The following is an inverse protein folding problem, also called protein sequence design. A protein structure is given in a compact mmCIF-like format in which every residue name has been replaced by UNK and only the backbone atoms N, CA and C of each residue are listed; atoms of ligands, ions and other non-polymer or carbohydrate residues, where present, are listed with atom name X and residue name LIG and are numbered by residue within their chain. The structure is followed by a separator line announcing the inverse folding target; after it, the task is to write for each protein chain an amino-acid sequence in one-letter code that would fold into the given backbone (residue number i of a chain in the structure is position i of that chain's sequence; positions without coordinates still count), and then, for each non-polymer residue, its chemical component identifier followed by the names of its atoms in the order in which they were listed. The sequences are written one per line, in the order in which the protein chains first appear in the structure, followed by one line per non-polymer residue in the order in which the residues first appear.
data_IF_978323633730
#
_entry.id   IF_978323633730
#
_cell.length_a   1.000
_cell.length_b   1.000
_cell.length_c   1.000
_cell.angle_alpha   90.00
_cell.angle_beta   90.00
_cell.angle_gamma   90.00
#
_symmetry.space_group_name_H-M   'P 1'
#
loop_
_entity.id
_entity.type
_entity.pdbx_description
1 polymer ?
#
# COMPACT_ATOMS: atom_id res chain seq x y z
N UNK A 1 -11.20 39.86 32.97
CA UNK A 1 -9.84 39.05 31.96
C UNK A 1 -10.64 37.73 31.79
N UNK A 2 -11.41 37.46 30.77
CA UNK A 2 -12.07 36.24 30.63
C UNK A 2 -11.31 35.55 29.56
N UNK A 3 -10.93 33.82 30.24
CA UNK A 3 -10.22 33.25 29.42
C UNK A 3 -11.05 32.91 28.29
N UNK A 4 -10.30 33.22 27.06
CA UNK A 4 -11.08 32.16 25.35
C UNK A 4 -10.36 30.90 25.36
N UNK A 5 -11.58 30.09 25.07
CA UNK A 5 -12.10 28.22 25.84
C UNK A 5 -11.67 28.25 24.11
N UNK A 6 -10.51 27.56 24.31
CA UNK A 6 -9.79 27.11 22.27
C UNK A 6 -11.18 25.96 22.28
N UNK A 7 -12.05 26.29 20.79
CA UNK A 7 -12.82 25.64 19.60
C UNK A 7 -11.59 24.63 19.75
N UNK A 8 -12.25 23.26 19.99
CA UNK A 8 -11.18 21.84 19.95
C UNK A 8 -12.22 21.82 18.25
N UNK A 9 -11.03 21.31 17.84
CA UNK A 9 -11.06 21.67 16.17
C UNK A 9 -11.61 19.93 15.69
N UNK A 10 -12.58 19.64 15.54
CA UNK A 10 -13.33 18.44 15.50
C UNK A 10 -12.84 17.63 14.02
N UNK A 11 -11.36 16.84 14.07
CA UNK A 11 -10.76 16.29 13.17
C UNK A 11 -12.32 15.45 12.58
N UNK A 12 -12.94 15.69 11.58
CA UNK A 12 -13.48 15.11 10.57
C UNK A 12 -12.66 14.13 9.57
N UNK A 13 -13.27 12.82 9.78
CA UNK A 13 -12.53 12.16 9.19
C UNK A 13 -12.33 12.26 7.21
N UNK A 14 -10.71 12.33 7.57
CA UNK A 14 -10.27 13.03 6.03
C UNK A 14 -11.08 11.93 4.78
N UNK A 15 -11.60 12.36 4.00
CA UNK A 15 -11.74 12.05 2.73
C UNK A 15 -10.93 10.96 2.36
N UNK A 16 -10.61 9.81 1.70
CA UNK A 16 -9.68 9.16 1.30
C UNK A 16 -9.02 9.66 0.00
N UNK A 17 -7.54 9.89 0.18
CA UNK A 17 -6.77 10.74 -0.65
C UNK A 17 -6.97 10.09 -1.86
N UNK A 18 -7.51 10.63 -2.94
CA UNK A 18 -7.53 9.76 -4.18
C UNK A 18 -6.65 9.58 -4.82
N UNK A 19 -6.31 8.63 -5.35
CA UNK A 19 -5.54 7.99 -5.81
C UNK A 19 -4.50 8.59 -7.08
N UNK A 20 -3.45 9.16 -6.99
CA UNK A 20 -2.99 10.45 -8.36
C UNK A 20 -2.23 9.58 -9.20
N UNK A 21 -1.63 7.85 -8.82
CA UNK A 21 -1.16 7.30 -9.76
C UNK A 21 -2.06 6.08 -9.80
N UNK A 22 -1.52 5.62 -11.28
CA UNK A 22 -1.63 4.05 -11.57
C UNK A 22 -1.43 3.62 -12.81
N UNK A 23 -0.73 2.15 -12.25
CA UNK A 23 -0.24 1.61 -13.08
C UNK A 23 -1.00 0.11 -13.54
N UNK A 24 -0.94 -0.09 -15.21
CA UNK A 24 -0.91 -1.50 -15.77
C UNK A 24 0.15 -2.12 -16.67
N UNK A 25 0.08 -3.22 -17.10
CA UNK A 25 0.60 -3.72 -18.15
C UNK A 25 -0.28 -3.80 -19.23
N UNK A 26 0.70 -3.15 -20.13
CA UNK A 26 -0.41 -3.61 -21.56
C UNK A 26 0.85 -4.23 -22.08
N UNK A 27 -0.17 -4.79 -23.71
CA UNK A 27 -0.08 -5.50 -24.91
C UNK A 27 0.77 -4.04 -25.40
N UNK A 28 1.41 -4.76 -26.64
CA UNK A 28 2.04 -4.01 -28.01
C UNK A 28 0.89 -3.39 -28.72
N UNK A 29 -0.33 -4.00 -28.79
CA UNK A 29 -1.20 -3.59 -29.49
C UNK A 29 -1.76 -2.38 -29.06
N UNK A 30 -1.98 -2.78 -27.27
CA UNK A 30 -2.83 -1.49 -26.13
C UNK A 30 -1.64 -0.37 -26.15
N UNK A 31 -0.44 -0.34 -26.32
CA UNK A 31 0.24 0.53 -26.04
C UNK A 31 -0.07 1.71 -27.66
N UNK A 32 0.26 1.02 -29.07
CA UNK A 32 0.08 1.37 -29.91
C UNK A 32 -1.19 2.17 -29.99
N UNK A 33 -2.15 1.83 -29.76
CA UNK A 33 -4.12 2.71 -29.47
C UNK A 33 -3.83 3.26 -28.45
N UNK A 34 -2.97 3.16 -27.51
CA UNK A 34 -2.82 4.38 -26.14
C UNK A 34 -1.74 5.27 -26.44
N UNK A 35 -0.84 5.10 -27.16
CA UNK A 35 -0.08 6.05 -28.12
C UNK A 35 -0.89 7.19 -29.36
N UNK A 36 -1.55 6.10 -30.13
CA UNK A 36 -2.02 7.31 -30.96
C UNK A 36 -3.25 8.32 -30.60
N UNK A 37 -4.01 7.73 -29.67
CA UNK A 37 -4.91 8.50 -28.56
C UNK A 37 -4.39 9.12 -28.03
N UNK A 38 -3.15 9.55 -27.52
CA UNK A 38 -3.01 10.67 -26.58
C UNK A 38 -2.12 11.49 -27.78
N UNK A 39 -1.66 11.12 -29.08
CA UNK A 39 -1.48 12.08 -29.67
C UNK A 39 -2.65 12.75 -30.19
N UNK A 40 -3.34 11.71 -30.38
CA UNK A 40 -5.00 13.05 -31.17
C UNK A 40 -5.54 14.13 -30.47
N UNK A 41 -5.05 14.14 -29.22
CA UNK A 41 -5.38 15.03 -28.11
C UNK A 41 -4.69 16.41 -27.45
N UNK A 42 -3.94 16.70 -28.68
CA UNK A 42 -3.14 17.77 -28.47
C UNK A 42 -2.21 17.71 -27.11
N UNK A 43 -1.62 16.91 -26.70
CA UNK A 43 -1.42 16.15 -25.30
C UNK A 43 0.94 16.81 -25.85
N UNK A 44 0.90 16.92 -24.91
CA UNK A 44 2.16 17.37 -24.86
C UNK A 44 3.62 16.18 -25.23
N UNK A 45 3.96 16.01 -25.69
CA UNK A 45 5.12 14.57 -25.85
C UNK A 45 6.09 15.19 -25.21
N UNK A 46 6.76 14.38 -24.19
CA UNK A 46 7.72 14.49 -23.61
C UNK A 46 8.94 13.63 -23.42
N UNK A 47 10.46 13.96 -22.84
CA UNK A 47 10.97 12.84 -23.13
C UNK A 47 11.62 12.26 -21.59
N UNK A 48 11.30 10.92 -21.44
CA UNK A 48 11.93 9.56 -20.39
C UNK A 48 12.24 8.76 -20.32
N UNK A 49 13.37 8.32 -19.93
CA UNK A 49 14.16 7.41 -20.44
C UNK A 49 13.49 5.96 -20.45
N UNK A 50 14.03 5.22 -21.10
CA UNK A 50 13.31 3.57 -21.52
C UNK A 50 11.72 3.74 -21.51
N UNK A 51 11.22 5.09 -21.77
CA UNK A 51 9.76 5.55 -22.36
C UNK A 51 9.46 4.81 -23.98
N UNK A 52 8.58 4.57 -23.99
CA UNK A 52 8.46 3.98 -25.79
C UNK A 52 7.62 5.21 -25.98
N UNK A 53 7.28 6.33 -25.25
CA UNK A 53 6.16 7.11 -25.21
C UNK A 53 5.76 7.42 -24.06
N UNK A 54 5.50 9.39 -23.97
CA UNK A 54 5.15 10.37 -22.86
C UNK A 54 4.39 11.37 -23.06
N UNK A 55 3.38 11.58 -22.37
CA UNK A 55 2.49 12.72 -23.15
C UNK A 55 2.02 13.48 -21.73
N UNK A 56 1.87 14.55 -21.54
CA UNK A 56 1.06 15.40 -20.60
C UNK A 56 0.38 15.93 -21.27
N UNK A 57 -1.21 15.44 -20.70
CA UNK A 57 -2.60 16.25 -20.37
C UNK A 57 -2.87 17.30 -19.50
N UNK A 58 -4.09 17.26 -19.41
CA UNK A 58 -4.19 18.84 -18.87
C UNK A 58 -4.35 17.73 -16.74
N UNK A 59 -3.86 17.90 -16.56
CA UNK A 59 -3.52 17.73 -14.71
C UNK A 59 -3.52 15.70 -14.85
N UNK A 60 -3.22 15.36 -16.29
CA UNK A 60 -2.75 13.86 -16.40
C UNK A 60 -1.56 13.52 -16.83
N UNK A 61 -0.61 12.98 -16.76
CA UNK A 61 0.77 12.23 -17.43
C UNK A 61 0.62 10.98 -17.75
N UNK A 62 1.34 10.55 -18.98
CA UNK A 62 0.80 9.05 -19.54
C UNK A 62 2.38 8.74 -19.75
N UNK A 63 2.58 7.71 -19.42
CA UNK A 63 4.03 7.29 -19.58
C UNK A 63 4.33 6.06 -19.96
N UNK A 64 4.32 5.27 -21.70
CA UNK A 64 4.03 4.27 -21.57
C UNK A 64 5.66 3.39 -21.99
N UNK A 65 6.64 2.18 -21.13
CA UNK A 65 7.67 1.78 -21.31
C UNK A 65 8.16 0.84 -22.27
N UNK A 66 8.85 0.78 -22.63
CA UNK A 66 9.32 -0.43 -23.14
C UNK A 66 9.00 -1.53 -23.00
N UNK A 67 8.92 -2.13 -21.59
CA UNK A 67 8.64 -3.23 -21.12
C UNK A 67 6.94 -3.43 -21.23
N UNK A 68 6.31 -2.45 -21.67
CA UNK A 68 5.32 -2.47 -21.43
C UNK A 68 4.02 -2.30 -19.97
N UNK A 69 5.22 -1.74 -19.86
CA UNK A 69 4.34 -1.13 -18.08
C UNK A 69 3.73 0.42 -18.65
N UNK A 70 2.71 0.57 -18.19
CA UNK A 70 1.78 1.78 -18.29
C UNK A 70 1.84 2.87 -16.51
N UNK A 71 1.93 3.94 -16.88
CA UNK A 71 2.09 4.79 -15.66
C UNK A 71 0.91 6.01 -16.22
N UNK A 72 0.26 5.99 -15.33
CA UNK A 72 -0.81 7.09 -15.63
C UNK A 72 -0.79 7.92 -14.05
N UNK A 73 -0.60 9.58 -14.00
CA UNK A 73 -0.35 9.81 -12.77
C UNK A 73 -1.14 11.48 -13.30
N UNK A 74 -1.31 11.47 -11.98
CA UNK A 74 -1.96 13.26 -11.78
C UNK A 74 -3.43 13.64 -11.28
N UNK A 75 -4.24 13.90 -11.03
CA UNK A 75 -5.31 14.64 -10.52
C UNK A 75 -6.27 14.16 -10.96
N UNK A 76 -6.65 14.16 -12.64
CA UNK A 76 -7.66 13.54 -13.36
C UNK A 76 -7.43 12.03 -13.89
N UNK A 77 -5.92 11.52 -13.07
CA UNK A 77 -6.18 10.06 -13.52
C UNK A 77 -7.14 8.88 -13.85
N UNK A 78 -7.65 9.45 -12.10
CA UNK A 78 -9.09 8.60 -12.25
C UNK A 78 -10.41 8.61 -13.66
N UNK A 79 -10.36 9.66 -13.53
CA UNK A 79 -11.33 10.30 -14.66
C UNK A 79 -10.79 9.93 -16.35
N UNK A 80 -9.40 9.61 -16.47
CA UNK A 80 -8.97 9.27 -17.94
C UNK A 80 -8.36 7.87 -17.31
N UNK A 81 -8.65 7.26 -16.56
CA UNK A 81 -8.69 5.47 -16.40
C UNK A 81 -10.02 4.86 -16.98
N UNK A 82 -11.01 5.86 -16.36
CA UNK A 82 -12.26 5.34 -15.98
C UNK A 82 -13.42 5.51 -17.82
N UNK A 83 -12.99 6.76 -17.94
CA UNK A 83 -13.66 7.83 -19.06
C UNK A 83 -12.94 7.02 -20.69
N UNK A 84 -11.49 6.57 -20.49
CA UNK A 84 -10.73 6.70 -21.94
C UNK A 84 -9.86 4.72 -21.89
N UNK A 85 -8.88 5.07 -20.70
CA UNK A 85 -8.12 3.53 -20.81
C UNK A 85 -8.85 2.53 -20.95
N UNK A 86 -9.78 2.10 -20.15
CA UNK A 86 -10.88 1.37 -20.09
C UNK A 86 -11.41 0.79 -21.11
N UNK A 87 -12.51 1.91 -21.47
CA UNK A 87 -13.40 1.69 -22.88
C UNK A 87 -12.72 1.74 -23.93
N UNK A 88 -11.57 2.36 -23.95
CA UNK A 88 -11.27 2.51 -25.87
C UNK A 88 -9.84 1.62 -25.98
N UNK A 89 -9.08 1.39 -24.30
CA UNK A 89 -7.35 0.86 -24.77
C UNK A 89 -7.34 -0.65 -24.24
N UNK A 90 -8.22 -1.00 -22.88
CA UNK A 90 -8.15 -2.12 -22.25
C UNK A 90 -9.49 -3.28 -22.70
N UNK A 91 -10.67 -2.14 -23.62
CA UNK A 91 -12.07 -3.32 -23.35
C UNK A 91 -12.61 -3.74 -22.20
N UNK A 92 -12.17 -3.40 -20.95
CA UNK A 92 -12.58 -3.91 -19.86
C UNK A 92 -12.82 -2.37 -18.90
N UNK A 93 -13.20 -2.60 -17.60
CA UNK A 93 -13.41 -1.56 -16.77
C UNK A 93 -12.51 -2.68 -15.70
N UNK A 94 -11.59 -2.19 -15.34
CA UNK A 94 -10.88 -2.51 -13.57
C UNK A 94 -10.55 -2.14 -12.72
N UNK A 95 -10.67 -0.84 -12.67
CA UNK A 95 -10.35 0.61 -11.72
C UNK A 95 -11.72 0.44 -11.12
N UNK A 96 -11.36 0.28 -10.01
CA UNK A 96 -12.22 0.43 -8.57
C UNK A 96 -13.18 -0.81 -8.79
N UNK A 97 -13.05 -1.93 -9.19
CA UNK A 97 -13.42 -3.24 -9.41
C UNK A 97 -12.38 -4.28 -8.60
N UNK A 98 -11.80 -3.85 -7.55
CA UNK A 98 -10.94 -4.91 -7.09
C UNK A 98 -11.37 -5.93 -6.75
N UNK A 99 -12.82 -5.74 -5.98
CA UNK A 99 -12.82 -6.74 -5.12
C UNK A 99 -14.56 -7.87 -6.24
N UNK A 100 -14.08 -7.59 -7.09
CA UNK A 100 -14.81 -8.16 -8.68
C UNK A 100 -13.65 -9.63 -9.04
N UNK A 101 -12.56 -8.56 -9.41
CA UNK A 101 -11.74 -8.93 -9.99
C UNK A 101 -10.51 -10.03 -9.22
N UNK A 102 -10.47 -9.60 -7.99
CA UNK A 102 -9.75 -10.08 -6.51
C UNK A 102 -10.27 -10.15 -5.29
N UNK A 103 -11.21 -10.98 -5.43
CA UNK A 103 -11.94 -11.53 -4.59
C UNK A 103 -11.04 -12.11 -3.15
N UNK A 104 -9.96 -12.96 -3.55
CA UNK A 104 -9.31 -13.18 -2.81
C UNK A 104 -8.47 -12.01 -1.78
N UNK A 105 -8.88 -10.90 -2.27
CA UNK A 105 -7.63 -9.73 -1.32
C UNK A 105 -8.69 -9.20 -0.12
N UNK A 106 -10.21 -9.55 -0.19
CA UNK A 106 -11.01 -9.78 0.65
C UNK A 106 -11.61 -10.90 1.84
N UNK A 107 -10.91 -11.72 1.27
CA UNK A 107 -11.09 -12.87 2.33
C UNK A 107 -9.88 -12.67 2.95
N UNK A 108 -10.48 -13.77 4.17
CA UNK A 108 -9.77 -13.96 5.42
C UNK A 108 -8.40 -14.19 4.87
N UNK A 109 -7.34 -13.03 5.36
CA UNK A 109 -6.15 -13.18 5.11
C UNK A 109 -4.63 -13.15 6.02
N UNK A 110 -3.73 -13.22 5.78
CA UNK A 110 -2.84 -12.93 7.00
C UNK A 110 -1.68 -11.86 6.52
N UNK A 111 -1.80 -10.77 7.20
CA UNK A 111 -0.54 -9.52 6.97
C UNK A 111 0.32 -9.80 7.99
N UNK A 112 1.68 -9.77 6.96
CA UNK A 112 2.99 -10.30 7.78
C UNK A 112 3.58 -9.07 7.81
N UNK A 113 4.72 -8.90 8.80
CA UNK A 113 5.58 -7.01 8.55
C UNK A 113 6.82 -7.34 9.95
N UNK A 114 7.34 -6.75 9.39
CA UNK A 114 8.61 -6.36 10.62
C UNK A 114 8.86 -5.06 10.75
N UNK A 115 9.78 -4.80 12.18
CA UNK A 115 10.08 -3.52 12.23
C UNK A 115 11.67 -3.72 13.20
N UNK A 116 12.50 -2.86 13.23
CA UNK A 116 13.73 -3.07 14.11
C UNK A 116 15.12 -3.51 12.84
N UNK A 117 14.59 -3.84 11.96
CA UNK A 117 16.08 -4.81 11.30
C UNK A 117 16.93 -3.88 10.64
N UNK A 118 16.89 -2.67 10.97
CA UNK A 118 17.56 -1.37 10.26
C UNK A 118 17.48 -0.64 11.56
N UNK A 119 17.43 -0.56 12.59
CA UNK A 119 17.65 0.02 13.76
C UNK A 119 18.82 -0.52 14.55
N UNK A 120 20.06 0.23 14.61
CA UNK A 120 20.97 0.18 15.69
C UNK A 120 21.08 -0.08 17.04
N UNK A 121 19.58 0.41 17.89
CA UNK A 121 19.57 0.41 18.68
C UNK A 121 17.77 -0.40 18.92
N UNK A 122 17.54 -1.50 19.86
CA UNK A 122 15.67 -1.67 19.65
C UNK A 122 15.67 -3.53 19.34
N UNK A 123 14.87 -4.21 19.67
CA UNK A 123 14.44 -4.84 19.37
C UNK A 123 14.13 -5.35 17.78
N UNK A 124 14.37 -6.65 17.44
CA UNK A 124 13.57 -6.95 16.14
C UNK A 124 12.39 -7.64 16.81
N UNK A 125 11.27 -7.12 16.05
CA UNK A 125 9.67 -7.68 16.25
C UNK A 125 9.28 -8.28 15.00
N UNK A 126 8.53 -9.01 14.88
CA UNK A 126 8.13 -9.49 13.43
C UNK A 126 5.87 -9.42 13.92
N UNK A 127 5.06 -8.86 12.98
CA UNK A 127 3.85 -8.90 13.73
C UNK A 127 3.33 -9.61 12.18
N UNK A 128 2.26 -10.37 12.92
CA UNK A 128 1.52 -11.02 11.48
C UNK A 128 0.00 -11.01 12.63
N UNK A 129 -0.90 -10.56 11.35
CA UNK A 129 -2.52 -10.30 11.85
C UNK A 129 -3.13 -10.81 11.15
N UNK A 130 -4.15 -11.51 11.37
CA UNK A 130 -5.23 -12.16 10.67
C UNK A 130 -6.95 -11.52 10.50
N UNK A 131 -7.47 -11.41 10.17
CA UNK A 131 -8.15 -10.77 9.51
C UNK A 131 -9.35 -10.36 8.34
N UNK A 132 -10.92 -10.61 8.34
CA UNK A 132 -11.16 -10.34 7.14
C UNK A 132 -11.74 -8.53 7.19
N UNK A 133 -12.16 -8.71 5.87
CA UNK A 133 -13.08 -7.54 5.22
C UNK A 133 -13.38 -6.43 5.65
N UNK A 134 -14.19 -6.56 6.80
CA UNK A 134 -15.06 -5.90 7.56
C UNK A 134 -14.36 -4.84 8.52
N UNK A 135 -13.53 -6.13 9.16
CA UNK A 135 -12.03 -5.40 10.37
C UNK A 135 -11.48 -4.60 9.28
N UNK A 136 -10.97 -5.09 8.32
CA UNK A 136 -9.87 -3.82 7.77
C UNK A 136 -10.65 -3.09 7.40
N UNK A 137 -11.89 -2.69 6.79
CA UNK A 137 -12.67 -1.22 6.38
C UNK A 137 -12.84 -0.47 7.72
N UNK A 138 -13.01 -0.87 9.11
CA UNK A 138 -13.19 -0.19 9.91
C UNK A 138 -11.75 0.35 10.26
N UNK A 139 -10.83 -0.27 10.18
CA UNK A 139 -9.58 0.19 10.46
C UNK A 139 -8.68 1.53 9.22
N UNK A 140 -9.29 0.94 8.30
CA UNK A 140 -8.85 1.86 7.02
C UNK A 140 -9.91 3.16 7.29
N UNK A 141 -11.33 3.41 7.92
CA UNK A 141 -11.81 4.11 8.88
C UNK A 141 -10.99 5.05 9.47
N UNK A 142 -10.32 4.63 10.33
CA UNK A 142 -9.44 4.79 11.53
C UNK A 142 -8.06 5.32 11.24
N UNK A 143 -7.72 5.61 9.54
CA UNK A 143 -6.65 5.79 9.11
C UNK A 143 -5.62 5.03 8.90
N UNK A 144 -5.75 3.63 9.39
CA UNK A 144 -4.64 2.63 9.29
C UNK A 144 -3.81 2.64 7.50
N UNK A 145 -2.61 2.84 7.36
CA UNK A 145 -1.99 2.99 6.25
C UNK A 145 -0.47 2.73 6.34
N UNK A 146 0.45 2.89 5.74
CA UNK A 146 1.50 2.57 5.64
C UNK A 146 2.12 3.59 6.63
N UNK A 147 3.05 2.54 7.57
CA UNK A 147 3.31 3.21 9.11
C UNK A 147 4.31 4.21 8.76
N UNK A 148 4.95 4.39 7.74
CA UNK A 148 5.75 5.29 7.73
C UNK A 148 5.58 6.35 7.85
N UNK A 149 4.03 7.25 7.57
CA UNK A 149 3.23 7.82 7.11
C UNK A 149 2.42 7.87 8.52
N UNK A 150 2.84 7.69 9.58
CA UNK A 150 2.27 7.35 10.78
C UNK A 150 2.58 8.13 12.25
N UNK A 151 2.48 8.97 12.91
CA UNK A 151 3.48 9.33 14.19
C UNK A 151 3.14 8.56 15.05
N UNK A 152 3.95 7.95 15.88
CA UNK A 152 4.33 7.16 16.98
C UNK A 152 2.81 7.11 17.50
N UNK A 153 2.73 8.10 18.37
CA UNK A 153 1.59 8.50 18.97
C UNK A 153 0.04 7.75 18.63
N UNK A 154 0.17 7.86 17.14
CA UNK A 154 -0.80 7.69 16.16
C UNK A 154 -0.89 6.12 16.10
N UNK A 155 0.09 5.05 16.03
CA UNK A 155 0.84 3.84 15.90
C UNK A 155 0.43 3.44 17.08
N UNK A 156 0.51 3.56 18.22
CA UNK A 156 -0.08 3.82 19.84
C UNK A 156 -1.51 3.35 20.05
N UNK A 157 -2.37 4.01 19.15
CA UNK A 157 -3.93 4.46 19.38
C UNK A 157 -4.09 3.21 18.05
N UNK A 158 -4.00 2.74 17.10
CA UNK A 158 -4.26 1.98 16.05
C UNK A 158 -3.98 0.77 16.50
N UNK A 159 -2.84 0.46 17.27
CA UNK A 159 -2.57 -1.08 17.59
C UNK A 159 -3.62 -0.91 18.98
N UNK A 160 -3.76 -0.48 19.68
CA UNK A 160 -4.90 -0.63 20.41
C UNK A 160 -6.55 -0.79 19.88
N UNK A 161 -6.93 -0.34 18.79
CA UNK A 161 -7.88 -0.16 18.25
C UNK A 161 -7.97 -1.45 17.52
N UNK A 162 -6.98 -2.12 16.75
CA UNK A 162 -6.41 -3.62 16.44
C UNK A 162 -6.63 -4.81 17.03
N UNK A 163 -5.87 -4.57 18.51
CA UNK A 163 -5.88 -5.59 19.44
C UNK A 163 -7.19 -5.79 20.15
N UNK A 164 -7.89 -4.51 19.71
CA UNK A 164 -9.17 -4.61 20.52
C UNK A 164 -10.51 -5.26 19.65
N UNK A 165 -9.87 -5.37 18.43
CA UNK A 165 -11.15 -6.13 17.33
C UNK A 165 -11.36 -6.91 17.37
N UNK A 166 -12.62 -8.08 17.64
CA UNK A 166 -12.94 -8.90 18.03
C UNK A 166 -12.89 -10.32 16.31
N UNK A 167 -12.54 -11.14 16.99
CA UNK A 167 -12.83 -12.05 15.98
C UNK A 167 -11.08 -11.93 14.82
N UNK A 168 -10.20 -11.81 15.60
CA UNK A 168 -8.93 -11.57 14.40
C UNK A 168 -7.86 -12.05 15.60
N UNK A 169 -6.75 -12.11 14.81
CA UNK A 169 -5.69 -12.51 15.59
C UNK A 169 -4.55 -11.54 15.22
N UNK A 170 -3.83 -11.54 16.11
CA UNK A 170 -2.51 -10.81 16.33
C UNK A 170 -1.14 -11.30 16.52
N UNK A 171 -0.65 -11.74 16.12
CA UNK A 171 1.12 -12.34 17.20
C UNK A 171 2.09 -11.29 16.93
N UNK A 172 2.67 -11.57 17.65
CA UNK A 172 4.38 -11.08 17.20
C UNK A 172 5.41 -11.97 17.75
N UNK A 173 7.03 -11.64 17.51
CA UNK A 173 7.77 -12.82 17.54
C UNK A 173 8.89 -11.14 18.04
N UNK A 174 9.30 -11.59 19.40
CA UNK A 174 10.08 -10.53 19.91
C UNK A 174 11.41 -10.77 19.37
N UNK A 175 12.36 -10.03 19.23
CA UNK A 175 13.85 -10.98 19.40
C UNK A 175 14.56 -9.43 20.14
N UNK A 176 14.48 -9.15 22.04
CA UNK A 176 15.32 -8.09 22.27
C UNK A 176 16.82 -8.44 21.98
N UNK A 177 17.65 -6.94 21.86
CA UNK A 177 19.18 -6.91 21.87
C UNK A 177 20.24 -8.28 22.45
N UNK A 178 19.97 -8.40 23.69
CA UNK A 178 20.91 -9.18 24.01
C UNK A 178 20.58 -10.95 23.16
N UNK A 179 19.45 -11.35 22.89
CA UNK A 179 19.47 -12.43 22.21
C UNK A 179 19.61 -12.38 20.69
N UNK A 180 18.95 -11.03 20.12
CA UNK A 180 20.04 -11.29 18.80
C UNK A 180 21.00 -10.91 18.87
N UNK A 181 22.41 -10.38 19.60
CA UNK A 181 23.48 -10.63 19.23
C UNK A 181 24.24 -11.77 19.56
N UNK A 182 23.20 -12.45 20.66
CA UNK A 182 23.96 -14.31 20.84
C UNK A 182 23.54 -14.78 19.87
N UNK A 183 22.75 -15.05 19.37
CA UNK A 183 22.18 -15.57 17.51
C UNK A 183 23.24 -15.14 16.80
N UNK A 184 23.33 -13.49 16.44
CA UNK A 184 24.21 -13.25 15.42
C UNK A 184 25.69 -13.56 15.28
N UNK A 185 26.08 -13.41 16.71
CA UNK A 185 27.10 -13.90 17.04
C UNK A 185 27.84 -15.14 16.66
N UNK A 186 26.62 -16.11 15.94
CA UNK A 186 26.92 -17.06 15.91
C UNK A 186 27.69 -17.43 14.45
N UNK A 187 28.68 -18.54 14.08
CA UNK A 187 28.69 -18.96 12.62
C UNK A 187 27.83 -18.77 11.97
N UNK A 188 28.27 -18.43 10.40
CA UNK A 188 26.86 -18.66 9.45
C UNK A 188 25.56 -17.91 10.09
N UNK A 189 25.66 -17.20 11.24
CA UNK A 189 24.07 -16.34 10.97
C UNK A 189 23.78 -15.55 10.32
N UNK A 190 22.80 -15.27 9.68
CA UNK A 190 22.09 -14.56 8.99
C UNK A 190 20.73 -13.78 9.26
N UNK A 191 20.52 -12.35 9.52
CA UNK A 191 19.40 -11.66 9.65
C UNK A 191 18.31 -11.96 8.92
N UNK A 192 18.45 -12.42 7.68
CA UNK A 192 17.32 -12.88 6.82
C UNK A 192 16.34 -14.25 7.29
N UNK A 193 17.06 -15.10 7.29
CA UNK A 193 16.79 -16.21 8.55
C UNK A 193 16.46 -16.54 9.43
N UNK A 194 17.12 -15.28 10.34
CA UNK A 194 16.11 -15.08 11.51
C UNK A 194 14.65 -14.47 11.46
N UNK A 195 15.00 -13.73 10.60
CA UNK A 195 13.55 -12.69 10.27
C UNK A 195 12.59 -14.03 9.47
N UNK A 196 12.96 -14.45 9.29
CA UNK A 196 12.11 -15.57 8.60
C UNK A 196 11.60 -16.91 9.25
N UNK A 197 12.43 -17.24 10.17
CA UNK A 197 11.67 -18.12 11.67
C UNK A 197 10.88 -16.91 12.50
N UNK A 198 11.35 -15.77 12.99
CA UNK A 198 10.20 -14.94 13.51
C UNK A 198 9.42 -14.76 13.17
N UNK A 199 9.00 -14.37 11.29
CA UNK A 199 7.65 -14.33 11.05
C UNK A 199 6.62 -15.84 10.60
N UNK A 200 7.26 -16.59 10.25
CA UNK A 200 7.10 -18.17 10.79
C UNK A 200 6.12 -18.71 12.34
N UNK A 201 7.53 -17.99 13.11
CA UNK A 201 6.75 -17.82 14.30
C UNK A 201 5.18 -17.51 15.06
N UNK A 202 5.02 -16.03 14.01
CA UNK A 202 4.54 -15.21 14.24
C UNK A 202 2.90 -15.44 13.27
N UNK A 203 3.01 -16.19 12.23
CA UNK A 203 2.34 -16.58 11.51
C UNK A 203 1.42 -17.86 12.42
N UNK A 204 2.28 -18.92 12.67
CA UNK A 204 2.08 -20.21 13.26
C UNK A 204 1.38 -19.91 14.40
N UNK A 205 1.61 -18.63 15.38
CA UNK A 205 1.22 -18.57 16.52
C UNK A 205 -0.45 -17.62 15.94
N UNK A 206 -0.11 -17.20 15.38
CA UNK A 206 -1.66 -16.43 14.68
C UNK A 206 -2.91 -17.61 13.93
N UNK A 207 -2.08 -18.15 13.36
CA UNK A 207 -3.26 -19.82 12.60
C UNK A 207 -3.49 -20.43 14.04
N UNK A 208 -3.05 -20.65 15.36
CA UNK A 208 -3.82 -21.25 16.37
C UNK A 208 -4.98 -20.70 17.46
N UNK A 209 -4.93 -19.47 16.84
CA UNK A 209 -6.60 -18.90 17.58
C UNK A 209 -7.14 -18.75 16.19
#
# INVERSE_FOLDING_TARGET
MALAKRKKKIDLPEEPKKKTIYTNKLSDEQMEKLEGFCAMRDWEPYGVEYARFAFKGNKVNVVGYNSGKLVVQGKEMEEFVINTLEPEVLGEARYGYDEIYHPEWFELHAGMDESGKGDLFGPVITACVVADKPQIDEWVKEGIRDSKKITDTRILKLDKIIRATKGISVETCFCGMRKYNELMGKPRANLILLLAWQHSKSLTAALKK
#
